data_IF_354228240010
#
_entry.id   IF_354228240010
#
_cell.length_a   1.000
_cell.length_b   1.000
_cell.length_c   1.000
_cell.angle_alpha   90.00
_cell.angle_beta   90.00
_cell.angle_gamma   90.00
#
_symmetry.space_group_name_H-M   'P 1'
#
loop_
_entity.id
_entity.type
_entity.pdbx_description
1 polymer ?
#
# COMPACT_ATOMS: atom_id res chain seq x y z
N UNK A 1 6.89 -9.43 -21.32
CA UNK A 1 6.61 -8.52 -20.45
C UNK A 1 4.78 -8.45 -19.63
N UNK A 2 4.35 -7.67 -20.06
CA UNK A 2 3.02 -7.01 -19.63
C UNK A 2 2.13 -7.61 -20.45
N UNK A 3 2.15 -8.04 -21.67
CA UNK A 3 1.76 -9.22 -22.46
C UNK A 3 1.13 -11.07 -22.16
N UNK A 4 2.76 -11.07 -21.55
CA UNK A 4 2.30 -12.64 -20.82
C UNK A 4 1.58 -12.59 -19.31
N UNK A 5 2.21 -11.30 -18.35
CA UNK A 5 1.43 -11.10 -17.12
C UNK A 5 -0.45 -11.22 -17.59
N UNK A 6 -0.58 -10.28 -18.57
CA UNK A 6 -1.98 -10.14 -18.74
C UNK A 6 -2.73 -11.71 -19.04
N UNK A 7 -1.78 -12.71 -20.11
CA UNK A 7 -2.43 -13.76 -20.42
C UNK A 7 -2.09 -14.99 -19.67
N UNK A 8 -1.24 -14.51 -18.05
CA UNK A 8 -1.28 -15.89 -17.26
C UNK A 8 -2.79 -15.21 -16.84
N UNK A 9 -3.19 -14.21 -16.09
CA UNK A 9 -4.04 -13.55 -15.60
C UNK A 9 -5.49 -14.09 -15.65
N UNK A 10 -5.72 -13.64 -17.29
CA UNK A 10 -6.19 -14.27 -18.04
C UNK A 10 -6.79 -15.73 -18.14
N UNK A 11 -5.66 -16.83 -18.32
CA UNK A 11 -5.78 -18.12 -17.78
C UNK A 11 -5.90 -18.40 -16.33
N UNK A 12 -5.79 -17.87 -15.33
CA UNK A 12 -5.86 -18.19 -13.83
C UNK A 12 -7.68 -17.65 -13.74
N UNK A 13 -8.11 -16.60 -14.03
CA UNK A 13 -9.62 -16.33 -14.03
C UNK A 13 -10.06 -17.36 -15.01
N UNK A 14 -9.83 -17.81 -16.08
CA UNK A 14 -10.60 -19.19 -16.86
C UNK A 14 -10.77 -20.58 -15.96
N UNK A 15 -9.90 -20.81 -14.94
CA UNK A 15 -9.72 -21.31 -13.90
C UNK A 15 -11.00 -21.11 -12.52
N UNK A 16 -11.37 -20.05 -12.47
CA UNK A 16 -11.50 -19.36 -11.06
C UNK A 16 -10.78 -19.03 -10.23
N UNK A 17 -9.52 -18.57 -10.33
CA UNK A 17 -8.50 -17.93 -9.77
C UNK A 17 -8.28 -16.63 -9.49
N UNK A 18 -8.42 -16.11 -8.66
CA UNK A 18 -8.24 -14.72 -8.22
C UNK A 18 -6.87 -14.54 -8.13
N UNK A 19 -6.52 -13.15 -8.49
CA UNK A 19 -4.92 -13.14 -8.87
C UNK A 19 -4.98 -11.75 -7.73
N UNK A 20 -4.05 -11.67 -6.45
CA UNK A 20 -3.55 -10.92 -5.26
C UNK A 20 -2.08 -10.61 -5.51
N UNK A 21 -2.01 -9.16 -5.93
CA UNK A 21 -0.58 -8.73 -5.86
C UNK A 21 0.23 -8.14 -4.60
N UNK A 22 1.26 -8.73 -4.02
CA UNK A 22 1.66 -7.93 -3.42
C UNK A 22 2.50 -6.90 -3.41
N UNK A 23 2.30 -5.38 -3.17
CA UNK A 23 2.78 -4.40 -4.00
C UNK A 23 3.34 -3.40 -2.63
N UNK A 24 4.75 -3.32 -3.04
CA UNK A 24 5.91 -2.06 -2.12
C UNK A 24 5.49 -0.57 -2.48
N UNK A 25 4.72 0.33 -1.84
CA UNK A 25 4.69 1.38 -2.03
C UNK A 25 5.12 2.64 -0.77
N UNK A 26 5.94 2.18 0.16
CA UNK A 26 6.39 2.23 1.47
C UNK A 26 7.96 3.05 1.17
N UNK A 27 8.97 2.30 0.17
CA UNK A 27 9.91 2.51 0.24
C UNK A 27 10.35 2.28 -1.47
N UNK A 28 11.44 2.35 -2.06
CA UNK A 28 12.12 2.69 -3.15
C UNK A 28 13.56 2.04 -3.41
N UNK A 29 13.65 1.38 -4.18
CA UNK A 29 15.78 1.00 -4.61
C UNK A 29 16.52 2.27 -4.87
N UNK A 30 16.09 3.33 -4.84
CA UNK A 30 16.91 4.47 -4.53
C UNK A 30 17.64 4.84 -3.57
N UNK A 31 17.01 3.68 -2.19
CA UNK A 31 17.36 4.17 -1.09
C UNK A 31 18.57 5.26 -0.94
N UNK A 32 18.80 5.20 0.56
CA UNK A 32 19.23 6.34 1.49
C UNK A 32 19.81 7.39 0.52
N UNK A 33 20.71 8.51 1.08
CA UNK A 33 21.05 9.64 0.48
C UNK A 33 22.69 9.13 -0.70
N UNK A 34 22.98 7.45 0.02
CA UNK A 34 24.36 6.91 -0.62
C UNK A 34 23.95 6.24 -1.84
N UNK A 35 22.44 6.01 -2.19
CA UNK A 35 22.50 4.86 -2.99
C UNK A 35 21.82 6.20 -4.12
N UNK A 36 21.49 4.99 -5.08
CA UNK A 36 21.78 5.81 -6.40
C UNK A 36 20.49 6.87 -7.14
N UNK A 37 20.77 7.46 -7.75
CA UNK A 37 19.84 8.71 -8.53
C UNK A 37 19.51 7.91 -9.99
N UNK A 38 18.02 7.21 -10.14
CA UNK A 38 17.34 6.44 -10.96
C UNK A 38 16.60 6.89 -11.30
N UNK A 39 15.49 7.62 -10.50
CA UNK A 39 14.03 8.09 -10.60
C UNK A 39 14.14 9.60 -10.14
N UNK A 40 12.90 9.06 -9.13
CA UNK A 40 12.62 10.07 -8.10
C UNK A 40 13.48 11.03 -7.53
N UNK A 41 14.24 10.53 -7.20
CA UNK A 41 15.48 11.33 -6.59
C UNK A 41 16.02 12.63 -7.52
N UNK A 42 15.97 12.42 -8.88
CA UNK A 42 16.49 13.01 -9.48
C UNK A 42 15.29 13.96 -10.69
N UNK A 43 14.03 13.22 -10.63
CA UNK A 43 12.66 14.47 -10.41
C UNK A 43 12.58 15.10 -9.68
N UNK A 44 12.16 14.29 -8.36
CA UNK A 44 12.17 15.85 -7.38
C UNK A 44 11.93 14.95 -5.82
N UNK A 45 13.08 15.00 -5.37
CA UNK A 45 13.83 14.55 -4.13
C UNK A 45 12.51 14.98 -2.96
N UNK A 46 12.28 16.28 -3.10
CA UNK A 46 11.19 16.76 -1.68
C UNK A 46 9.96 16.42 -1.68
N UNK A 47 9.47 16.15 -3.16
CA UNK A 47 8.02 16.21 -3.11
C UNK A 47 8.02 14.22 -3.02
N UNK A 48 8.93 13.42 -3.39
CA UNK A 48 8.61 12.01 -3.53
C UNK A 48 9.02 11.65 -2.27
N UNK A 49 10.38 11.49 -1.56
CA UNK A 49 11.05 10.84 0.16
C UNK A 49 10.97 12.04 1.30
N UNK A 50 10.33 11.11 1.89
CA UNK A 50 10.43 11.94 3.38
C UNK A 50 11.86 12.18 3.97
N UNK A 51 12.38 13.60 3.84
CA UNK A 51 13.91 13.68 4.12
C UNK A 51 13.46 14.45 5.49
N UNK A 52 14.53 14.15 6.46
CA UNK A 52 14.74 15.03 7.79
C UNK A 52 14.85 16.65 7.89
N UNK A 53 13.76 17.03 8.52
CA UNK A 53 13.08 18.27 8.49
C UNK A 53 14.49 19.55 8.94
N UNK A 54 15.41 19.18 9.85
CA UNK A 54 16.59 20.04 9.74
C UNK A 54 17.98 19.81 9.12
N UNK A 55 17.89 18.99 8.18
CA UNK A 55 19.07 18.20 7.39
C UNK A 55 18.27 17.37 6.22
N UNK A 56 17.80 18.02 5.40
CA UNK A 56 17.23 17.52 4.03
C UNK A 56 18.59 16.20 3.24
N UNK A 57 19.31 16.33 3.68
CA UNK A 57 20.56 15.48 2.92
C UNK A 57 20.29 14.03 3.43
N UNK A 58 19.34 14.12 4.45
CA UNK A 58 18.94 12.79 4.95
C UNK A 58 17.63 11.91 4.63
N UNK A 59 17.27 10.75 5.01
CA UNK A 59 15.73 10.51 4.35
C UNK A 59 15.82 10.23 5.87
N UNK A 60 14.12 9.90 6.05
CA UNK A 60 13.55 9.21 7.24
C UNK A 60 13.44 8.08 6.83
N UNK A 61 13.71 6.66 7.44
CA UNK A 61 13.48 5.64 7.25
C UNK A 61 12.80 4.88 8.60
N UNK A 62 11.24 4.77 7.76
CA UNK A 62 10.32 4.10 8.44
C UNK A 62 10.29 2.21 8.31
N UNK A 63 10.96 2.17 6.70
CA UNK A 63 11.21 0.76 5.87
C UNK A 63 12.25 -0.05 6.76
N UNK A 64 13.24 0.48 7.09
CA UNK A 64 14.77 -0.20 7.18
C UNK A 64 15.29 -0.28 6.09
N UNK A 65 14.76 0.31 5.11
CA UNK A 65 15.60 0.11 3.11
C UNK A 65 16.06 1.26 2.60
N UNK A 66 16.31 2.57 4.02
CA UNK A 66 17.28 4.22 3.43
C UNK A 66 16.21 5.25 3.23
N UNK A 67 15.45 4.84 2.77
CA UNK A 67 14.10 5.45 2.62
C UNK A 67 12.32 5.28 2.84
N UNK A 68 11.43 6.37 2.94
CA UNK A 68 10.37 6.26 3.13
C UNK A 68 9.83 7.41 2.06
N UNK A 69 8.51 6.68 1.01
CA UNK A 69 8.40 7.57 0.16
C UNK A 69 6.55 8.39 1.08
N UNK A 70 7.02 9.73 0.37
CA UNK A 70 5.84 10.43 0.91
C UNK A 70 4.47 10.66 0.92
N UNK A 71 3.76 9.73 1.02
CA UNK A 71 2.12 9.86 0.47
C UNK A 71 1.33 10.85 1.01
N UNK A 72 2.08 11.89 1.90
CA UNK A 72 1.12 13.12 2.25
C UNK A 72 1.55 14.06 0.90
N UNK A 73 2.23 13.76 0.02
CA UNK A 73 2.56 15.01 -1.22
C UNK A 73 1.26 14.48 -2.12
N UNK A 74 0.64 15.30 -2.76
CA UNK A 74 -0.66 14.90 -3.46
C UNK A 74 -0.03 14.56 -4.75
N UNK A 75 1.18 14.69 -5.11
CA UNK A 75 1.93 14.15 -6.47
C UNK A 75 2.15 12.64 -6.44
N UNK A 76 2.52 12.18 -5.21
CA UNK A 76 3.12 10.74 -4.68
C UNK A 76 1.74 10.46 -4.38
N UNK A 77 0.57 10.68 -4.04
CA UNK A 77 -0.53 10.02 -3.61
C UNK A 77 -1.67 9.74 -4.74
N UNK A 78 -0.97 10.80 -5.87
CA UNK A 78 -1.56 10.25 -6.94
C UNK A 78 -0.82 9.53 -7.98
N UNK A 79 0.57 9.10 -7.93
CA UNK A 79 1.29 8.07 -8.32
C UNK A 79 1.15 6.79 -7.81
N UNK A 80 0.42 6.86 -6.78
CA UNK A 80 0.61 5.62 -6.28
C UNK A 80 -1.00 5.40 -6.14
N UNK A 81 -2.18 6.14 -6.75
CA UNK A 81 -3.85 6.01 -7.01
C UNK A 81 -3.05 5.45 -8.33
N UNK A 82 -2.84 6.09 -9.18
CA UNK A 82 -2.56 5.85 -10.58
C UNK A 82 -2.17 4.36 -10.66
N UNK A 83 -1.45 4.24 -10.25
CA UNK A 83 -0.22 2.59 -10.05
C UNK A 83 -1.40 1.29 -9.71
N UNK A 84 -2.55 1.81 -8.85
CA UNK A 84 -3.22 0.82 -8.36
C UNK A 84 -4.43 0.71 -9.37
N UNK A 85 -4.70 1.67 -10.19
CA UNK A 85 -5.72 1.51 -10.96
C UNK A 85 -5.60 0.73 -11.96
N UNK A 86 -4.20 1.28 -12.77
CA UNK A 86 -3.42 0.57 -13.61
C UNK A 86 -3.84 -0.67 -13.58
N UNK A 87 -3.06 -1.31 -12.30
CA UNK A 87 -3.56 -2.91 -12.37
C UNK A 87 -4.31 -3.74 -12.44
N UNK A 88 -5.37 -2.47 -11.60
CA UNK A 88 -6.94 -3.36 -12.07
C UNK A 88 -7.64 -2.88 -12.92
N UNK A 89 -7.60 -2.20 -13.60
CA UNK A 89 -8.34 -1.53 -15.05
C UNK A 89 -8.01 -2.40 -16.09
N UNK A 90 -6.25 -2.30 -16.33
CA UNK A 90 -5.54 -2.68 -17.64
C UNK A 90 -4.86 -4.16 -17.53
N UNK A 91 -4.53 -4.64 -16.05
CA UNK A 91 -3.99 -6.01 -15.39
C UNK A 91 -5.11 -6.83 -15.06
N UNK A 92 -6.61 -6.39 -14.39
CA UNK A 92 -7.15 -7.19 -14.07
C UNK A 92 -6.65 -8.12 -12.71
N UNK A 93 -6.34 -7.25 -12.27
CA UNK A 93 -5.74 -7.55 -10.65
C UNK A 93 -7.18 -7.79 -9.69
N UNK A 94 -7.64 -8.70 -8.88
CA UNK A 94 -8.48 -8.64 -8.43
C UNK A 94 -8.42 -8.05 -7.01
N UNK A 95 -7.07 -7.76 -6.16
CA UNK A 95 -7.09 -7.42 -5.34
C UNK A 95 -5.52 -6.79 -4.81
N UNK A 96 -4.60 -6.63 -3.75
CA UNK A 96 -3.36 -6.08 -3.55
C UNK A 96 -3.20 -6.42 -1.75
N UNK A 97 -2.10 -6.98 -1.74
CA UNK A 97 -1.76 -7.53 -0.29
C UNK A 97 -0.28 -5.91 0.22
N UNK A 98 -0.21 -4.82 0.51
CA UNK A 98 0.19 -4.28 0.87
C UNK A 98 0.87 -4.11 1.88
N UNK A 99 2.91 -4.34 1.57
CA UNK A 99 3.96 -4.40 2.40
C UNK A 99 3.91 -2.94 3.12
N UNK A 100 3.96 -3.54 4.48
CA UNK A 100 4.45 -2.31 5.73
C UNK A 100 3.43 -1.22 5.50
N UNK A 101 2.38 -1.65 4.83
CA UNK A 101 0.90 -0.72 4.98
C UNK A 101 0.98 0.20 6.30
N UNK A 102 1.72 0.01 7.49
CA UNK A 102 1.46 0.87 8.56
C UNK A 102 2.38 2.40 8.13
N UNK A 103 3.98 1.62 7.44
CA UNK A 103 5.00 3.29 6.94
C UNK A 103 3.88 4.01 5.73
N UNK A 104 3.06 3.72 4.98
CA UNK A 104 1.79 4.61 4.22
C UNK A 104 1.36 5.36 4.98
N UNK A 105 0.40 5.03 5.99
CA UNK A 105 -0.15 5.54 7.24
C UNK A 105 0.27 6.23 7.81
N UNK A 106 1.77 6.39 7.98
CA UNK A 106 2.29 7.48 8.97
C UNK A 106 2.28 9.01 8.06
N UNK A 107 1.66 9.97 8.91
CA UNK A 107 1.09 11.24 7.99
C UNK A 107 2.51 12.26 8.97
N UNK A 108 2.78 11.97 10.31
CA UNK A 108 3.18 13.23 10.91
C UNK A 108 3.82 12.73 11.92
N UNK A 109 4.22 11.53 12.58
CA UNK A 109 5.13 11.31 13.74
C UNK A 109 3.90 10.06 14.63
N UNK A 110 2.72 10.33 14.27
CA UNK A 110 1.49 9.74 14.91
C UNK A 110 1.41 8.98 14.12
N UNK A 111 0.60 7.17 14.28
CA UNK A 111 0.02 7.12 13.77
C UNK A 111 -1.70 6.91 13.83
N UNK A 112 -1.79 8.05 13.98
CA UNK A 112 -3.56 8.46 14.63
C UNK A 112 -4.15 8.77 13.15
N UNK A 113 -5.15 8.64 13.02
CA UNK A 113 -6.15 8.43 11.98
C UNK A 113 -5.52 7.80 10.63
N UNK A 114 -6.50 6.56 10.34
CA UNK A 114 -6.39 5.81 8.58
C UNK A 114 -6.16 6.93 7.99
N UNK A 115 -5.18 6.82 7.53
CA UNK A 115 -4.51 8.18 6.66
C UNK A 115 -5.61 8.23 5.63
N UNK A 116 -5.71 9.87 4.75
CA UNK A 116 -5.87 10.26 3.64
C UNK A 116 -5.89 9.41 2.72
N UNK A 117 -4.71 8.39 2.51
CA UNK A 117 -4.49 7.29 1.93
C UNK A 117 -5.53 6.33 1.77
N UNK A 118 -5.89 6.29 2.25
CA UNK A 118 -7.14 4.95 2.62
C UNK A 118 -8.54 5.29 2.30
N UNK A 119 -8.41 6.37 3.02
CA UNK A 119 -9.98 7.29 2.96
C UNK A 119 -10.11 7.53 1.19
N UNK A 120 -9.11 8.20 0.45
CA UNK A 120 -8.90 8.24 -0.72
C UNK A 120 -9.07 6.89 -1.98
N UNK A 121 -8.80 5.88 -1.07
CA UNK A 121 -8.84 4.26 -1.49
C UNK A 121 -10.64 4.07 -1.46
N UNK A 122 -10.92 4.04 -0.60
CA UNK A 122 -12.41 4.00 -0.14
C UNK A 122 -13.29 4.70 -1.01
N UNK A 123 -13.24 6.05 -1.25
CA UNK A 123 -13.99 6.91 -2.01
C UNK A 123 -13.46 6.76 -3.71
N UNK A 124 -12.56 6.07 -3.98
CA UNK A 124 -12.32 5.67 -5.49
C UNK A 124 -13.33 4.08 -5.90
N UNK A 125 -13.84 4.48 -7.42
CA UNK A 125 -14.79 3.90 -7.57
C UNK A 125 -14.51 2.33 -8.31
N UNK A 126 -13.31 2.48 -8.43
CA UNK A 126 -12.15 0.97 -8.99
C UNK A 126 -11.65 0.72 -7.63
N UNK A 127 -10.84 1.02 -6.92
CA UNK A 127 -10.07 0.46 -5.90
C UNK A 127 -11.23 0.29 -4.92
N UNK A 128 -12.44 0.87 -4.84
CA UNK A 128 -13.61 0.42 -3.58
C UNK A 128 -13.95 -1.12 -4.18
N UNK A 129 -13.72 -1.72 -4.89
CA UNK A 129 -14.17 -3.28 -5.23
C UNK A 129 -13.21 -4.03 -5.55
N UNK A 130 -11.82 -3.54 -5.30
CA UNK A 130 -11.23 -4.78 -4.91
C UNK A 130 -10.68 -5.03 -3.83
N UNK A 131 -9.50 -6.53 -3.59
CA UNK A 131 -9.62 -6.80 -1.93
C UNK A 131 -8.28 -5.92 -1.63
N UNK A 132 -8.55 -5.55 -0.38
CA UNK A 132 -7.04 -4.83 -0.20
C UNK A 132 -7.18 -5.77 1.05
N UNK A 133 -5.77 -6.24 1.65
CA UNK A 133 -5.24 -7.00 2.59
C UNK A 133 -3.94 -6.05 2.64
N UNK A 134 -3.51 -5.46 4.26
CA UNK A 134 -2.78 -4.52 4.97
C UNK A 134 -1.87 -6.27 5.84
N UNK A 135 -0.75 -5.43 5.87
CA UNK A 135 0.38 -5.50 7.00
C UNK A 135 0.23 -4.48 7.90
N UNK A 136 -0.42 -4.67 9.30
CA UNK A 136 -0.74 -3.82 10.26
C UNK A 136 0.55 -3.52 11.10
N UNK A 137 1.89 -4.00 10.97
CA UNK A 137 2.97 -3.57 11.24
C UNK A 137 3.91 -2.48 10.31
N UNK A 138 4.84 -1.86 10.87
CA UNK A 138 6.19 -1.49 10.50
C UNK A 138 7.46 -1.46 11.50
N UNK A 139 8.56 -0.67 11.04
CA UNK A 139 9.25 -1.14 12.01
C UNK A 139 10.29 0.09 12.52
N UNK A 140 9.30 1.07 12.46
CA UNK A 140 9.28 2.93 13.22
C UNK A 140 9.13 2.34 14.78
N UNK A 141 9.32 3.41 15.27
CA UNK A 141 8.26 3.52 16.78
C UNK A 141 6.72 3.45 16.73
N UNK A 142 6.35 3.06 17.19
CA UNK A 142 4.85 2.91 17.05
C UNK A 142 4.37 1.74 16.46
N UNK A 143 5.52 0.89 15.41
CA UNK A 143 4.87 0.08 14.18
C UNK A 143 4.11 -1.03 14.59
N UNK A 144 3.83 -1.62 15.56
CA UNK A 144 3.08 -3.13 15.87
C UNK A 144 1.49 -2.75 16.20
N UNK A 145 0.88 -2.93 15.30
CA UNK A 145 -0.78 -2.35 15.33
C UNK A 145 -1.73 -3.87 15.08
N UNK A 146 -1.11 -5.04 15.72
CA UNK A 146 -2.14 -6.32 14.89
C UNK A 146 -3.50 -6.26 16.19
N UNK A 147 -3.94 -5.14 16.55
CA UNK A 147 -5.10 -5.36 16.95
C UNK A 147 -6.17 -3.71 17.01
N UNK A 148 -5.37 -2.79 16.06
CA UNK A 148 -5.96 -1.22 16.05
C UNK A 148 -6.94 -1.25 14.38
N UNK A 149 -7.45 -2.41 14.11
CA UNK A 149 -8.38 -1.82 12.87
C UNK A 149 -9.43 -1.51 13.75
N UNK A 150 -10.64 -0.45 13.34
CA UNK A 150 -11.65 -0.83 13.66
C UNK A 150 -12.44 -1.76 13.11
N UNK A 151 -12.74 -2.26 14.28
CA UNK A 151 -13.62 -4.16 13.82
C UNK A 151 -12.73 -5.18 15.11
N UNK A 152 -11.90 -4.72 15.63
CA UNK A 152 -11.35 -5.43 16.71
C UNK A 152 -12.31 -6.23 18.06
N UNK A 153 -13.28 -7.04 17.88
CA UNK A 153 -14.37 -8.01 18.68
C UNK A 153 -13.87 -7.68 20.45
N UNK A 154 -14.38 -7.39 20.86
CA UNK A 154 -14.76 -7.64 22.40
C UNK A 154 -15.60 -9.23 22.52
N UNK A 155 -15.57 -9.84 23.86
CA UNK A 155 -15.83 -10.96 23.86
C UNK A 155 -17.52 -11.27 23.67
N UNK A 156 -17.92 -10.46 23.67
CA UNK A 156 -19.89 -10.63 23.76
C UNK A 156 -19.40 -11.00 21.86
N UNK A 157 -20.33 -11.85 21.51
CA UNK A 157 -20.54 -12.58 19.95
C UNK A 157 -21.58 -12.07 19.79
N UNK A 158 -21.97 -11.15 18.87
CA UNK A 158 -23.45 -10.50 17.80
C UNK A 158 -22.41 -10.36 16.41
N UNK A 159 -22.75 -11.02 14.93
CA UNK A 159 -22.20 -10.44 13.75
C UNK A 159 -21.19 -9.75 13.15
N UNK A 160 -20.91 -10.29 12.29
CA UNK A 160 -19.67 -9.97 11.43
C UNK A 160 -20.11 -9.12 10.12
N UNK A 161 -19.02 -8.12 9.59
CA UNK A 161 -18.97 -7.92 8.07
C UNK A 161 -17.72 -7.39 7.63
N UNK A 162 -16.62 -8.60 8.09
CA UNK A 162 -15.45 -8.75 7.16
C UNK A 162 -15.56 -10.42 6.47
N UNK A 163 -16.17 -10.35 5.44
CA UNK A 163 -16.44 -11.43 4.35
C UNK A 163 -17.06 -11.13 3.18
N UNK A 164 -16.11 -11.16 2.29
CA UNK A 164 -15.95 -11.46 0.80
C UNK A 164 -14.71 -12.39 0.21
N UNK A 165 -14.12 -13.16 1.56
CA UNK A 165 -12.97 -13.77 0.69
C UNK A 165 -13.42 -15.45 1.83
N UNK A 166 -14.45 -15.79 1.99
CA UNK A 166 -14.73 -17.45 2.16
C UNK A 166 -16.14 -17.57 2.12
N UNK A 167 -16.88 -17.90 0.96
CA UNK A 167 -17.82 -18.31 0.90
C UNK A 167 -17.77 -18.57 -0.95
N UNK A 168 -17.52 -19.68 -1.43
CA UNK A 168 -17.85 -20.36 -2.99
C UNK A 168 -16.93 -21.45 -2.66
N UNK A 169 -16.32 -22.28 -2.02
CA UNK A 169 -15.69 -23.66 -1.70
C UNK A 169 -16.37 -24.39 -0.79
N UNK A 170 -17.46 -24.82 -1.26
CA UNK A 170 -18.45 -25.81 -1.09
C UNK A 170 -19.73 -25.78 -2.34
N UNK A 171 -19.29 -26.73 -3.02
CA UNK A 171 -20.76 -26.99 -3.73
C UNK A 171 -20.08 -27.61 -5.49
#
# INVERSE_FOLDING_TARGET
QIREFKGMVKALHRAGIEVILDVVYNHTAEGNHLGPMLSFKGVDNTAYYRLVPDDPRYYMDFTGTGNSLNAVHPSTLRLIMDSLRYWVIECHVDGFRFDLASALARELYEVDRLSAFFDVIHQDPVLSQVKLIAEPWDVGPGGYRGRQLPGACGPSGTACTATRCATSWRG
#
